data_IF_510116310554
#
_entry.id   IF_510116310554
#
_cell.length_a   1.000
_cell.length_b   1.000
_cell.length_c   1.000
_cell.angle_alpha   90.00
_cell.angle_beta   90.00
_cell.angle_gamma   90.00
#
_symmetry.space_group_name_H-M   'P 1'
#
loop_
_entity.id
_entity.type
_entity.pdbx_description
1 polymer ?
#
# COMPACT_ATOMS: atom_id res chain seq x y z
N UNK A 1 54.14 -39.77 12.71
CA UNK A 1 54.26 -38.03 12.47
C UNK A 1 52.84 -37.45 12.45
N UNK A 2 52.29 -38.48 11.56
CA UNK A 2 51.10 -38.16 10.64
C UNK A 2 49.75 -37.79 11.89
N UNK A 3 49.50 -38.43 13.03
CA UNK A 3 48.88 -38.67 13.86
C UNK A 3 48.77 -36.92 14.66
N UNK A 4 49.96 -36.61 14.62
CA UNK A 4 50.18 -35.38 15.80
C UNK A 4 49.86 -34.10 15.37
N UNK A 5 49.77 -34.29 13.37
CA UNK A 5 49.74 -33.44 12.81
C UNK A 5 48.23 -32.76 12.46
N UNK A 6 47.18 -33.87 12.70
CA UNK A 6 45.72 -34.37 12.44
C UNK A 6 45.11 -33.90 13.65
N UNK A 7 45.35 -34.18 14.75
CA UNK A 7 45.39 -33.62 16.11
C UNK A 7 45.37 -32.16 16.95
N UNK A 8 46.45 -31.35 16.29
CA UNK A 8 46.78 -30.15 15.80
C UNK A 8 45.43 -29.40 14.96
N UNK A 9 45.67 -30.27 13.64
CA UNK A 9 44.10 -29.30 12.71
C UNK A 9 42.75 -28.93 13.57
N UNK A 10 42.20 -30.44 13.91
CA UNK A 10 41.17 -30.69 14.84
C UNK A 10 41.14 -30.01 15.74
N UNK A 11 42.28 -29.74 16.78
CA UNK A 11 42.23 -28.58 17.61
C UNK A 11 42.30 -27.25 17.29
N UNK A 12 42.60 -26.46 16.15
CA UNK A 12 42.75 -25.50 15.38
C UNK A 12 41.13 -25.15 15.11
N UNK A 13 40.45 -26.09 14.48
CA UNK A 13 39.07 -26.05 13.86
C UNK A 13 38.54 -25.95 14.93
N UNK A 14 38.55 -26.89 16.36
CA UNK A 14 37.53 -26.33 17.32
C UNK A 14 38.12 -24.88 18.44
N UNK A 15 38.96 -24.56 18.28
CA UNK A 15 39.48 -23.42 19.04
C UNK A 15 38.13 -22.35 18.03
N UNK A 16 38.92 -22.38 16.82
CA UNK A 16 38.33 -21.60 15.86
C UNK A 16 36.41 -21.36 15.80
N UNK A 17 35.88 -22.34 15.66
CA UNK A 17 34.54 -22.77 16.14
C UNK A 17 34.23 -22.16 17.70
N UNK A 18 34.90 -21.82 18.51
CA UNK A 18 34.53 -21.61 20.33
C UNK A 18 34.72 -19.94 19.75
N UNK A 19 35.67 -19.66 19.07
CA UNK A 19 36.08 -17.96 19.29
C UNK A 19 34.87 -17.46 18.60
N UNK A 20 34.34 -17.82 17.23
CA UNK A 20 33.24 -17.42 16.93
C UNK A 20 31.78 -17.55 17.32
N UNK A 21 31.34 -18.55 18.24
CA UNK A 21 30.56 -18.51 19.59
C UNK A 21 30.54 -17.55 19.93
N UNK A 22 31.72 -17.91 20.23
CA UNK A 22 31.84 -16.14 22.09
C UNK A 22 31.63 -15.15 21.64
N UNK A 23 32.20 -14.88 20.04
CA UNK A 23 31.99 -13.51 19.43
C UNK A 23 30.48 -13.32 19.36
N UNK A 24 29.67 -13.98 18.81
CA UNK A 24 28.54 -14.26 18.26
C UNK A 24 27.21 -13.97 19.35
N UNK A 25 27.52 -14.17 20.66
CA UNK A 25 27.07 -14.51 22.01
C UNK A 25 27.26 -12.69 22.56
N UNK A 26 28.84 -12.80 22.65
CA UNK A 26 28.69 -10.60 22.71
C UNK A 26 28.13 -10.21 22.36
N UNK A 27 28.29 -10.39 20.53
CA UNK A 27 27.62 -9.58 20.02
C UNK A 27 25.79 -9.35 20.08
N UNK A 28 25.62 -10.56 20.75
CA UNK A 28 23.34 -10.88 20.89
C UNK A 28 23.74 -10.03 21.97
N UNK A 29 24.36 -10.66 23.16
CA UNK A 29 24.29 -9.56 24.54
C UNK A 29 24.39 -8.23 24.37
N UNK A 30 25.12 -7.83 23.43
CA UNK A 30 25.33 -5.79 23.60
C UNK A 30 24.49 -5.30 22.25
N UNK A 31 23.59 -6.08 22.01
CA UNK A 31 22.58 -5.50 21.18
C UNK A 31 21.21 -6.10 22.06
N UNK A 32 21.43 -6.48 22.65
CA UNK A 32 20.04 -6.71 23.39
C UNK A 32 19.98 -6.14 25.02
N UNK A 33 21.68 -5.41 25.39
CA UNK A 33 21.34 -4.57 25.85
C UNK A 33 21.31 -3.05 25.63
N UNK A 34 21.58 -2.63 24.54
CA UNK A 34 21.16 -1.40 23.72
C UNK A 34 19.74 -1.21 23.69
N UNK A 35 19.12 -2.35 22.83
CA UNK A 35 17.55 -2.61 22.87
C UNK A 35 16.97 -2.39 24.12
N UNK A 36 17.61 -2.87 25.48
CA UNK A 36 17.07 -2.41 26.28
C UNK A 36 16.78 -0.88 27.00
N UNK A 37 18.13 -0.15 26.92
CA UNK A 37 18.46 0.94 27.19
C UNK A 37 17.57 1.35 26.78
N UNK A 38 17.10 1.31 24.87
CA UNK A 38 16.11 2.28 23.82
C UNK A 38 14.88 2.16 24.63
N UNK A 39 14.49 0.71 25.16
CA UNK A 39 13.18 0.89 25.45
C UNK A 39 12.43 1.54 26.99
N UNK A 40 14.04 1.58 27.54
CA UNK A 40 13.86 2.52 29.21
C UNK A 40 13.85 3.42 28.52
N UNK A 41 14.46 4.46 27.70
CA UNK A 41 14.73 5.39 26.96
C UNK A 41 13.78 6.46 26.63
N UNK A 42 12.97 5.51 26.04
CA UNK A 42 11.35 6.05 25.57
C UNK A 42 10.29 5.37 26.07
N UNK A 43 10.37 5.11 27.28
CA UNK A 43 9.91 4.42 27.91
C UNK A 43 8.58 3.46 27.59
N UNK A 44 8.79 2.59 26.62
CA UNK A 44 7.93 1.63 25.70
C UNK A 44 7.16 1.16 26.72
N UNK A 45 7.28 1.12 28.32
CA UNK A 45 6.46 -0.02 28.99
C UNK A 45 4.78 0.93 29.20
N UNK A 46 5.14 2.45 29.42
CA UNK A 46 4.07 3.68 28.94
C UNK A 46 3.07 3.21 27.83
N UNK A 47 3.38 2.76 26.62
CA UNK A 47 2.53 2.24 25.21
C UNK A 47 1.95 0.84 25.66
N UNK A 48 1.85 0.28 26.98
CA UNK A 48 0.74 -0.94 27.04
C UNK A 48 -0.84 0.03 26.97
N UNK A 49 -1.12 0.04 26.42
CA UNK A 49 -2.65 0.02 26.04
C UNK A 49 -2.69 1.26 24.87
N UNK A 50 -1.78 1.63 24.17
CA UNK A 50 -1.85 2.76 22.83
C UNK A 50 -2.92 1.33 21.64
N UNK A 51 -4.13 1.60 21.99
CA UNK A 51 -5.13 1.53 20.75
C UNK A 51 -4.52 1.49 19.14
N UNK A 52 -3.20 2.42 19.26
CA UNK A 52 -3.03 3.12 18.16
C UNK A 52 -4.26 4.14 17.67
N UNK A 53 -3.98 5.83 16.97
CA UNK A 53 -4.19 6.39 16.41
C UNK A 53 -4.72 5.89 15.42
N UNK A 54 -6.07 6.14 15.54
CA UNK A 54 -6.99 5.52 14.24
C UNK A 54 -6.62 7.04 13.04
N UNK A 55 -6.86 6.53 12.24
CA UNK A 55 -6.79 7.62 10.99
C UNK A 55 -7.70 8.52 11.01
N UNK A 56 -7.33 9.99 10.78
CA UNK A 56 -8.36 10.84 10.67
C UNK A 56 -9.04 11.16 9.60
N UNK A 57 -9.97 9.87 8.85
CA UNK A 57 -10.69 10.20 8.04
C UNK A 57 -11.86 10.82 7.78
N UNK A 58 -12.06 11.61 8.93
CA UNK A 58 -13.23 13.07 8.67
C UNK A 58 -12.39 14.40 8.40
N UNK A 59 -10.95 14.85 8.48
CA UNK A 59 -10.26 15.40 8.30
C UNK A 59 -10.32 15.43 6.57
N UNK A 60 -9.67 14.06 6.44
CA UNK A 60 -9.51 13.23 4.81
C UNK A 60 -10.20 13.68 4.11
N UNK A 61 -11.76 13.57 4.50
CA UNK A 61 -13.07 13.64 3.78
C UNK A 61 -13.50 15.40 3.45
N UNK A 62 -13.13 15.98 4.76
CA UNK A 62 -13.33 17.81 4.80
C UNK A 62 -12.48 18.03 3.40
N UNK A 63 -11.07 18.05 3.28
CA UNK A 63 -10.09 18.14 2.26
C UNK A 63 -10.80 18.15 1.35
N UNK A 64 -10.97 16.27 0.93
CA UNK A 64 -11.64 15.99 -0.29
C UNK A 64 -12.79 16.99 -0.46
N UNK A 65 -13.76 16.97 0.10
CA UNK A 65 -14.73 17.96 -0.36
C UNK A 65 -14.63 19.24 -0.38
N UNK A 66 -13.63 19.94 -0.09
CA UNK A 66 -13.04 21.07 -0.68
C UNK A 66 -12.40 21.13 -1.15
N UNK A 67 -11.60 20.02 -1.83
CA UNK A 67 -10.92 19.89 -3.34
C UNK A 67 -12.43 19.74 -4.33
N UNK A 68 -13.35 18.97 -3.91
CA UNK A 68 -14.28 19.08 -4.76
C UNK A 68 -15.25 20.30 -4.98
N UNK A 69 -15.37 20.88 -4.17
CA UNK A 69 -16.49 22.21 -4.30
C UNK A 69 -15.53 23.37 -4.78
N UNK A 70 -13.89 23.35 -4.85
CA UNK A 70 -12.99 24.08 -5.42
C UNK A 70 -13.54 23.79 -7.25
N UNK A 71 -14.08 22.82 -7.53
CA UNK A 71 -14.19 22.34 -8.67
C UNK A 71 -12.56 21.61 -9.41
N UNK A 72 -11.95 21.04 -8.23
CA UNK A 72 -10.20 21.19 -8.62
C UNK A 72 -10.55 19.70 -9.35
N UNK A 73 -9.43 19.14 -10.55
CA UNK A 73 -9.07 17.97 -11.14
C UNK A 73 -8.50 16.86 -10.58
N UNK A 74 -8.93 15.63 -9.93
CA UNK A 74 -8.57 14.81 -9.20
C UNK A 74 -8.13 14.07 -9.93
N UNK A 75 -6.71 13.19 -9.27
CA UNK A 75 -6.21 12.32 -9.37
C UNK A 75 -5.77 10.74 -8.62
N UNK A 76 -6.53 9.78 -8.70
CA UNK A 76 -6.86 8.94 -7.84
C UNK A 76 -5.93 7.94 -7.71
N UNK A 77 -5.47 7.15 -6.46
CA UNK A 77 -5.25 5.54 -7.24
C UNK A 77 -5.07 4.53 -5.96
N UNK A 78 -5.75 3.58 -6.15
CA UNK A 78 -6.26 2.20 -5.05
C UNK A 78 -5.07 2.14 -4.57
N UNK A 79 -5.30 2.10 -3.17
CA UNK A 79 -4.37 1.49 -1.92
C UNK A 79 -4.87 0.50 -1.43
N UNK A 80 -4.47 0.26 -0.16
CA UNK A 80 -4.67 -0.11 1.41
C UNK A 80 -3.58 0.68 2.59
N UNK A 81 -4.37 1.41 3.05
CA UNK A 81 -3.25 2.46 3.85
C UNK A 81 -2.89 1.73 5.29
N UNK A 82 -1.81 2.34 6.08
CA UNK A 82 -1.31 1.84 7.15
C UNK A 82 -1.94 1.49 8.18
N UNK A 83 -3.62 1.59 7.99
CA UNK A 83 -4.47 0.49 9.32
C UNK A 83 -5.09 0.02 8.18
N UNK A 84 -5.02 -0.65 7.42
CA UNK A 84 -5.57 -1.78 6.71
C UNK A 84 -7.14 -1.74 6.10
N UNK A 85 -6.99 -0.21 5.88
CA UNK A 85 -8.23 -0.15 5.45
C UNK A 85 -8.11 0.18 3.77
N UNK A 86 -9.35 -0.35 2.96
CA UNK A 86 -9.11 0.19 1.65
C UNK A 86 -9.11 1.76 1.66
N UNK A 87 -8.55 2.25 0.70
CA UNK A 87 -8.05 3.87 0.46
C UNK A 87 -8.21 3.84 -0.79
N UNK A 88 -8.42 5.65 -1.25
CA UNK A 88 -8.12 5.92 -2.05
C UNK A 88 -6.77 6.96 -1.71
N UNK A 89 -5.75 6.98 -2.54
CA UNK A 89 -4.66 8.39 -2.29
C UNK A 89 -5.31 9.00 -3.59
N UNK A 90 -5.59 10.45 -3.02
CA UNK A 90 -5.96 11.55 -3.66
C UNK A 90 -4.88 12.90 -3.86
N UNK A 91 -4.74 13.25 -4.75
CA UNK A 91 -4.27 14.81 -5.20
C UNK A 91 -4.70 15.65 -6.26
N UNK A 92 -4.39 16.61 -6.01
CA UNK A 92 -4.79 17.81 -7.34
C UNK A 92 -3.42 18.82 -7.83
N UNK A 93 -3.71 19.70 -8.12
CA UNK A 93 -2.55 20.22 -8.41
C UNK A 93 -2.18 21.45 -8.07
N UNK A 94 -3.34 21.36 -6.24
CA UNK A 94 -3.10 22.60 -5.54
C UNK A 94 -3.04 21.80 -4.21
N UNK A 95 -3.39 21.06 -4.28
CA UNK A 95 -3.46 19.74 -2.58
C UNK A 95 -2.57 18.75 -2.75
N UNK A 96 -1.54 18.54 -1.78
CA UNK A 96 -1.10 17.31 -2.25
C UNK A 96 -1.61 16.16 -1.46
N UNK A 97 -0.52 14.78 -1.89
CA UNK A 97 -1.38 14.12 -1.77
C UNK A 97 -1.21 13.60 -0.20
N UNK A 98 -2.75 13.16 -0.30
CA UNK A 98 -3.46 12.29 1.48
C UNK A 98 -4.30 11.33 1.39
N UNK A 99 -4.52 9.94 1.75
CA UNK A 99 -5.57 8.89 1.64
C UNK A 99 -6.83 9.33 2.13
N UNK A 100 -7.94 8.80 1.44
CA UNK A 100 -9.54 8.70 2.06
C UNK A 100 -9.41 7.26 1.92
N UNK A 101 -10.12 7.02 3.34
CA UNK A 101 -10.53 5.63 3.34
C UNK A 101 -11.71 5.43 3.34
N UNK A 102 -12.31 4.55 2.21
CA UNK A 102 -13.27 4.26 1.76
C UNK A 102 -14.04 3.79 2.57
N UNK A 103 -15.22 4.17 2.19
CA UNK A 103 -16.86 3.50 2.28
C UNK A 103 -17.54 3.44 1.27
N UNK A 104 -18.50 2.34 0.80
CA UNK A 104 -19.28 2.50 -0.39
C UNK A 104 -19.97 3.46 -0.91
N UNK A 105 -20.72 4.33 0.11
CA UNK A 105 -21.13 5.87 0.22
C UNK A 105 -19.96 7.11 -0.54
N UNK A 106 -18.46 6.80 0.11
CA UNK A 106 -17.97 7.24 -0.08
C UNK A 106 -17.38 7.31 -1.79
N UNK A 107 -17.07 5.95 -2.00
CA UNK A 107 -16.53 5.22 -3.19
C UNK A 107 -17.55 6.40 -4.24
N UNK A 108 -19.12 6.06 -4.15
CA UNK A 108 -20.18 6.54 -5.29
C UNK A 108 -19.71 7.76 -5.16
N UNK A 109 -19.64 8.47 -4.30
CA UNK A 109 -19.78 9.98 -3.91
C UNK A 109 -18.26 10.56 -4.95
N UNK A 110 -17.37 10.38 -4.85
CA UNK A 110 -16.25 10.25 -5.85
C UNK A 110 -16.30 10.24 -6.85
N UNK A 111 -17.31 8.96 -7.12
CA UNK A 111 -17.23 8.59 -8.87
C UNK A 111 -18.58 9.87 -9.39
N UNK A 112 -19.66 10.10 -8.72
CA UNK A 112 -20.83 11.50 -8.76
C UNK A 112 -19.85 12.43 -9.22
N UNK A 113 -18.86 12.86 -8.27
CA UNK A 113 -18.04 13.66 -8.57
C UNK A 113 -17.15 13.97 -9.94
N UNK A 114 -16.68 12.70 -9.73
CA UNK A 114 -15.80 12.26 -11.40
C UNK A 114 -16.52 12.58 -12.63
N UNK A 115 -17.73 12.30 -12.75
CA UNK A 115 -18.30 12.10 -13.82
C UNK A 115 -19.41 13.52 -13.93
N UNK A 116 -19.99 14.34 -12.96
CA UNK A 116 -20.84 15.15 -12.76
C UNK A 116 -20.19 15.92 -12.34
N UNK A 117 -19.44 16.25 -11.64
CA UNK A 117 -18.85 17.23 -10.99
C UNK A 117 -19.69 17.52 -9.72
N UNK A 118 -21.02 16.46 -9.24
CA UNK A 118 -21.53 16.66 -8.14
C UNK A 118 -20.59 16.43 -6.78
N UNK A 119 -20.21 17.51 -5.72
CA UNK A 119 -19.40 17.83 -5.00
C UNK A 119 -20.20 17.19 -3.39
N UNK A 120 -21.71 17.08 -3.35
CA UNK A 120 -22.55 17.31 -2.13
C UNK A 120 -22.33 15.23 -1.63
N UNK A 121 -22.45 15.37 -0.57
CA UNK A 121 -21.79 14.57 -0.01
C UNK A 121 -22.81 13.66 0.86
N UNK A 122 -24.12 13.71 0.66
CA UNK A 122 -24.92 13.58 1.21
C UNK A 122 -25.37 12.15 1.61
N UNK A 123 -25.38 11.46 3.18
CA UNK A 123 -25.49 10.00 3.63
C UNK A 123 -23.58 9.43 3.60
N UNK A 124 -22.66 10.15 3.03
CA UNK A 124 -21.35 10.02 3.42
C UNK A 124 -21.26 9.85 4.91
N UNK A 125 -21.18 8.71 5.67
CA UNK A 125 -20.21 8.42 7.00
C UNK A 125 -19.10 7.84 6.73
N UNK A 126 -17.82 9.20 6.72
CA UNK A 126 -16.52 8.77 6.52
C UNK A 126 -15.70 7.93 7.94
N UNK A 127 -16.61 7.84 8.23
CA UNK A 127 -15.85 6.97 10.24
C UNK A 127 -16.42 5.50 9.75
N UNK A 128 -17.16 5.23 9.52
CA UNK A 128 -17.87 4.02 9.63
C UNK A 128 -17.34 3.16 8.34
N UNK A 129 -15.96 3.09 8.55
CA UNK A 129 -15.08 2.12 7.57
C UNK A 129 -14.90 0.92 8.32
N UNK A 130 -14.52 -0.14 7.36
CA UNK A 130 -14.07 -2.13 7.76
C UNK A 130 -12.84 -2.12 7.09
N UNK A 131 -11.80 -2.69 7.75
CA UNK A 131 -10.77 -3.13 7.54
C UNK A 131 -11.00 -3.65 6.19
N UNK A 132 -10.15 -3.70 5.40
CA UNK A 132 -9.97 -4.55 4.31
C UNK A 132 -10.01 -6.57 4.42
N UNK A 133 -10.60 -6.97 3.93
CA UNK A 133 -9.85 -8.59 4.09
C UNK A 133 -8.78 -8.52 2.98
N UNK A 134 -8.66 -7.65 1.97
CA UNK A 134 -6.95 -7.58 1.14
C UNK A 134 -6.12 -7.03 2.16
N UNK A 135 -5.02 -7.81 2.45
CA UNK A 135 -3.79 -6.97 3.01
C UNK A 135 -2.64 -6.49 1.46
N UNK A 136 -2.69 -7.25 0.42
CA UNK A 136 -1.83 -6.43 -0.73
C UNK A 136 -2.74 -5.46 -1.54
N UNK A 137 -2.03 -4.10 -1.36
CA UNK A 137 -2.57 -3.45 -2.21
C UNK A 137 -3.13 -3.32 -3.81
N UNK A 138 -1.44 -4.62 -4.28
CA UNK A 138 -2.00 -5.00 -5.90
C UNK A 138 -3.20 -5.66 -6.43
N UNK A 139 -3.71 -6.72 -4.93
CA UNK A 139 -4.51 -7.40 -4.95
C UNK A 139 -5.73 -6.42 -5.73
N UNK A 140 -5.99 -5.45 -4.05
CA UNK A 140 -7.45 -4.56 -4.64
C UNK A 140 -7.18 -3.71 -5.95
N UNK A 141 -6.14 -3.38 -6.16
CA UNK A 141 -6.11 -2.63 -7.37
C UNK A 141 -6.56 -3.04 -8.67
N UNK A 142 -6.23 -4.83 -8.95
CA UNK A 142 -6.48 -5.59 -9.93
C UNK A 142 -8.45 -5.90 -9.65
N UNK A 143 -8.16 -6.20 -8.81
CA UNK A 143 -10.66 -6.22 -8.62
C UNK A 143 -10.64 -4.87 -8.78
N UNK A 144 -10.74 -4.04 -8.34
CA UNK A 144 -11.05 -2.32 -8.73
C UNK A 144 -11.08 -2.33 -10.18
N UNK A 145 -9.53 -2.59 -11.00
CA UNK A 145 -9.74 -2.98 -12.31
C UNK A 145 -10.91 -3.49 -13.59
N UNK A 146 -10.63 -4.74 -12.63
CA UNK A 146 -11.90 -5.72 -13.20
C UNK A 146 -12.94 -5.30 -13.22
N UNK A 147 -13.36 -4.65 -11.60
CA UNK A 147 -14.99 -3.64 -11.51
C UNK A 147 -15.38 -2.83 -12.60
N UNK A 148 -14.37 -2.06 -12.92
CA UNK A 148 -14.31 -0.87 -13.62
C UNK A 148 -14.76 -1.52 -15.24
N UNK A 149 -13.47 -2.39 -15.59
CA UNK A 149 -13.90 -2.96 -17.11
C UNK A 149 -15.57 -4.21 -17.29
N UNK A 150 -15.64 -4.62 -16.12
CA UNK A 150 -17.38 -5.03 -16.13
C UNK A 150 -18.17 -4.28 -15.92
N UNK A 151 -17.71 -3.03 -15.15
CA UNK A 151 -19.37 -1.87 -15.57
C UNK A 151 -19.51 -1.00 -16.45
N UNK A 152 -18.36 -1.47 -16.82
CA UNK A 152 -17.53 -0.30 -18.23
C UNK A 152 -17.73 1.51 -17.64
N UNK A 153 -17.23 1.29 -16.57
CA UNK A 153 -17.00 2.77 -15.55
C UNK A 153 -16.02 3.50 -16.66
N UNK A 154 -15.98 4.83 -16.76
CA UNK A 154 -15.20 5.95 -17.72
C UNK A 154 -14.46 4.99 -18.52
N UNK A 155 -13.65 6.40 -19.11
CA UNK A 155 -12.92 5.78 -20.64
C UNK A 155 -11.40 5.02 -19.73
N UNK A 156 -11.62 3.88 -20.09
CA UNK A 156 -10.31 3.10 -19.81
C UNK A 156 -9.07 2.94 -20.82
N UNK A 157 -8.41 3.27 -20.32
CA UNK A 157 -7.15 3.27 -21.47
C UNK A 157 -5.60 2.40 -20.90
N UNK A 158 -5.47 1.70 -21.45
CA UNK A 158 -4.12 0.22 -21.24
C UNK A 158 -3.24 1.21 -21.69
N UNK A 159 -1.71 1.25 -20.92
CA UNK A 159 -0.70 1.52 -21.37
C UNK A 159 -0.19 0.72 -22.90
N UNK A 160 0.41 0.84 -23.64
CA UNK A 160 0.93 -0.76 -24.84
C UNK A 160 1.91 -1.29 -23.83
N UNK A 161 2.13 -2.08 -24.14
CA UNK A 161 3.59 -2.95 -23.58
C UNK A 161 4.96 -2.43 -23.61
N UNK A 162 5.25 -2.36 -24.67
CA UNK A 162 6.46 -1.75 -25.25
C UNK A 162 7.07 -0.34 -25.25
N UNK A 163 5.44 0.69 -24.37
CA UNK A 163 5.42 1.66 -23.51
C UNK A 163 5.46 1.69 -21.96
N UNK A 164 5.38 0.17 -21.75
CA UNK A 164 5.01 0.55 -20.13
C UNK A 164 6.06 -0.14 -19.64
N UNK A 165 6.44 -0.12 -18.29
CA UNK A 165 7.56 -0.56 -17.77
C UNK A 165 7.91 -2.37 -17.60
N UNK A 166 8.72 -2.54 -17.70
CA UNK A 166 9.00 -4.19 -18.00
C UNK A 166 8.45 -4.73 -16.79
N UNK A 167 6.99 -6.01 -16.89
CA UNK A 167 6.97 -6.51 -16.01
C UNK A 167 5.59 -5.45 -15.75
N UNK A 168 5.26 -4.77 -16.12
CA UNK A 168 4.20 -3.67 -15.43
C UNK A 168 2.99 -3.81 -16.39
N UNK A 169 1.51 -3.55 -15.60
CA UNK A 169 0.79 -3.00 -16.48
C UNK A 169 0.04 -1.71 -15.65
N UNK A 170 -0.02 -0.63 -16.46
CA UNK A 170 -0.44 0.58 -16.34
C UNK A 170 -2.11 0.83 -16.78
N UNK A 171 -2.92 1.51 -16.21
CA UNK A 171 -4.20 1.74 -16.97
C UNK A 171 -4.29 2.96 -16.66
N UNK A 172 -5.27 3.66 -16.78
CA UNK A 172 -5.89 5.15 -16.77
C UNK A 172 -7.12 5.33 -17.46
N UNK A 173 -8.39 5.11 -15.98
CA UNK A 173 -9.72 5.33 -16.21
C UNK A 173 -9.70 7.05 -16.51
N UNK A 174 -10.15 7.73 -17.52
CA UNK A 174 -10.78 9.30 -17.61
C UNK A 174 -11.70 9.52 -17.21
N UNK A 175 -12.45 10.88 -16.50
CA UNK A 175 -13.06 10.80 -16.74
C UNK A 175 -13.44 12.67 -16.80
N UNK A 176 -14.43 13.35 -16.42
CA UNK A 176 -14.60 14.53 -17.42
C UNK A 176 -13.97 15.45 -15.79
N UNK A 177 -13.97 15.08 -14.50
CA UNK A 177 -13.43 15.72 -13.27
C UNK A 177 -12.34 15.15 -12.36
N UNK A 178 -11.48 14.25 -13.33
CA UNK A 178 -10.57 13.41 -12.35
C UNK A 178 -9.66 12.42 -13.40
N UNK A 179 -9.06 11.40 -12.92
CA UNK A 179 -8.42 10.16 -13.62
C UNK A 179 -8.09 9.37 -12.40
N UNK A 180 -8.55 8.19 -12.72
CA UNK A 180 -8.04 6.80 -12.21
C UNK A 180 -7.00 6.15 -12.59
N UNK A 181 -5.48 5.94 -11.71
CA UNK A 181 -4.66 5.54 -12.54
C UNK A 181 -4.64 3.99 -11.74
N UNK A 182 -4.09 2.98 -12.22
CA UNK A 182 -3.90 1.68 -12.02
C UNK A 182 -2.19 1.10 -12.44
N UNK A 183 -1.74 0.67 -11.10
CA UNK A 183 -0.17 0.57 -11.19
C UNK A 183 -0.07 -0.97 -10.79
N UNK A 184 -0.02 -1.65 -11.39
CA UNK A 184 0.52 -3.44 -10.91
C UNK A 184 1.15 -3.79 -11.38
N UNK A 185 1.53 -5.19 -11.01
CA UNK A 185 2.33 -6.09 -11.43
C UNK A 185 1.31 -6.90 -12.70
N UNK A 186 2.38 -7.25 -13.63
CA UNK A 186 1.40 -8.42 -15.11
C UNK A 186 1.41 -9.52 -14.09
N UNK A 187 0.20 -10.20 -14.09
CA UNK A 187 0.27 -11.39 -13.27
C UNK A 187 -0.71 -12.29 -14.91
N UNK A 188 -0.40 -13.84 -14.66
CA UNK A 188 -0.89 -14.27 -15.78
C UNK A 188 -2.40 -14.35 -16.01
N UNK A 189 -3.27 -14.51 -14.82
CA UNK A 189 -4.77 -14.39 -14.72
C UNK A 189 -5.34 -13.25 -15.07
N UNK A 190 -4.77 -11.79 -14.55
CA UNK A 190 -5.18 -10.78 -15.19
C UNK A 190 -5.11 -10.45 -16.58
N UNK A 191 -3.65 -11.00 -17.36
CA UNK A 191 -3.48 -10.59 -18.44
C UNK A 191 -4.41 -11.81 -19.77
N UNK A 192 -4.54 -13.10 -18.90
CA UNK A 192 -5.51 -13.86 -19.56
C UNK A 192 -7.34 -13.03 -19.59
N UNK A 193 -7.58 -12.49 -18.57
CA UNK A 193 -8.80 -11.82 -18.14
C UNK A 193 -8.73 -10.58 -19.49
N UNK A 194 -7.72 -10.08 -19.43
CA UNK A 194 -7.64 -8.40 -20.08
C UNK A 194 -7.64 -8.77 -21.87
N UNK A 195 -6.93 -9.97 -21.98
CA UNK A 195 -7.06 -10.20 -23.42
C UNK A 195 -8.26 -10.89 -24.01
N UNK A 196 -9.00 -12.01 -23.03
CA UNK A 196 -10.55 -12.00 -23.20
C UNK A 196 -11.25 -11.68 -23.58
N UNK A 197 -11.33 -10.10 -22.50
CA UNK A 197 -12.47 -9.26 -22.88
C UNK A 197 -11.72 -8.25 -24.70
N UNK A 198 -10.34 -8.55 -25.32
CA UNK A 198 -10.06 -7.43 -25.75
C UNK A 198 -9.69 -6.12 -25.69
N UNK A 199 -9.15 -6.02 -24.25
CA UNK A 199 -8.94 -4.93 -23.90
C UNK A 199 -7.30 -4.86 -23.82
N UNK A 200 -6.38 -5.50 -23.81
CA UNK A 200 -4.85 -5.64 -24.24
C UNK A 200 -4.57 -6.95 -25.44
N UNK A 201 -3.52 -6.74 -25.97
CA UNK A 201 -2.93 -7.53 -26.97
C UNK A 201 -2.00 -8.32 -26.44
#
# INVERSE_FOLDING_TARGET
MEDKIQTAKQNAIELANVTESVTSDELLNKKGGEIEKLRQRYNLNAISGYEGTKYANDEAHAELKSMMERGERLSLYFTIDNYGVEAISVESKTTGRFNYQLTPNGFLWIIKYLTNKESEDFNVAPLEVTPSDETDASTFRKDMLKLFCENEMGRIQFTPEFRDRTGKLSATVNFPYGHIFFFMERDQELVEYLRGKNLIR
#
